data_IF_340232339749
#
_entry.id   IF_340232339749
#
_cell.length_a   1.000
_cell.length_b   1.000
_cell.length_c   1.000
_cell.angle_alpha   90.00
_cell.angle_beta   90.00
_cell.angle_gamma   90.00
#
_symmetry.space_group_name_H-M   'P 1'
#
loop_
_entity.id
_entity.type
_entity.pdbx_description
1 polymer ?
#
# COMPACT_ATOMS: atom_id res chain seq x y z
N UNK A 1 12.40 0.36 11.24
CA UNK A 1 11.49 1.33 11.23
C UNK A 1 12.43 2.64 10.88
N UNK A 2 11.76 3.49 9.78
CA UNK A 2 12.69 4.98 10.00
C UNK A 2 11.22 5.79 9.54
N UNK A 3 11.29 6.68 9.84
CA UNK A 3 10.26 7.83 9.35
C UNK A 3 11.05 9.11 8.73
N UNK A 4 10.98 9.24 7.66
CA UNK A 4 11.59 10.76 6.93
C UNK A 4 11.12 12.27 7.37
N UNK A 5 9.82 12.29 7.67
CA UNK A 5 9.20 13.40 7.72
C UNK A 5 9.10 13.66 9.48
N UNK A 6 9.76 14.95 9.77
CA UNK A 6 9.30 15.32 11.05
C UNK A 6 7.82 15.23 11.66
N UNK A 7 7.45 15.10 12.90
CA UNK A 7 6.16 15.31 13.11
C UNK A 7 5.41 16.36 12.87
N UNK A 8 4.43 16.57 12.41
CA UNK A 8 3.66 17.54 11.51
C UNK A 8 1.97 17.76 12.26
N UNK A 9 1.84 17.01 13.21
CA UNK A 9 0.16 17.42 13.82
C UNK A 9 0.65 16.22 15.12
N UNK A 10 -0.71 17.07 16.10
CA UNK A 10 -0.31 16.54 16.92
C UNK A 10 -1.89 15.75 17.42
N UNK A 11 -2.27 15.02 18.24
CA UNK A 11 -3.16 14.16 18.26
C UNK A 11 -3.41 13.33 20.07
N UNK A 12 -4.77 13.33 20.27
CA UNK A 12 -4.83 12.17 21.71
C UNK A 12 -5.56 10.98 21.65
N UNK A 13 -5.77 10.49 22.17
CA UNK A 13 -6.05 9.20 22.42
C UNK A 13 -7.55 9.40 23.05
N UNK A 14 -8.83 8.87 22.53
CA UNK A 14 -10.06 8.67 23.31
C UNK A 14 -10.82 7.62 23.27
N UNK A 15 -11.30 6.69 24.04
CA UNK A 15 -12.10 5.92 24.28
C UNK A 15 -13.15 5.67 23.01
N UNK A 16 -13.20 4.96 22.26
CA UNK A 16 -14.05 4.13 21.44
C UNK A 16 -15.28 3.21 22.45
N UNK A 17 -16.52 3.45 21.60
CA UNK A 17 -17.84 2.44 22.33
C UNK A 17 -17.61 1.12 21.12
N UNK A 18 -16.75 1.32 19.95
CA UNK A 18 -16.64 0.10 19.05
C UNK A 18 -15.57 -0.02 18.60
N UNK A 19 -14.72 -1.24 19.08
CA UNK A 19 -13.18 -1.56 18.48
C UNK A 19 -13.87 -3.65 17.92
N UNK A 20 -12.89 -3.33 16.75
CA UNK A 20 -13.24 -4.37 16.30
C UNK A 20 -11.56 -4.83 15.55
N UNK A 21 -11.11 -6.24 15.46
CA UNK A 21 -9.75 -6.69 15.60
C UNK A 21 -9.86 -7.68 14.18
N UNK A 22 -9.33 -7.78 13.72
CA UNK A 22 -8.92 -9.19 12.92
C UNK A 22 -8.67 -10.06 13.13
N UNK A 23 -8.74 -11.44 12.37
CA UNK A 23 -8.52 -12.37 13.04
C UNK A 23 -6.82 -12.87 12.94
N UNK A 24 -6.21 -13.37 14.06
CA UNK A 24 -4.96 -13.37 14.20
C UNK A 24 -3.77 -12.05 14.55
N UNK A 25 -4.62 -10.99 15.05
CA UNK A 25 -4.37 -9.66 15.68
C UNK A 25 -4.47 -9.59 16.43
N UNK A 26 -5.35 -9.90 17.44
CA UNK A 26 -6.00 -10.12 18.68
C UNK A 26 -5.22 -8.94 19.61
N UNK A 27 -4.37 -9.53 19.91
CA UNK A 27 -2.90 -8.89 20.99
C UNK A 27 -2.42 -7.43 20.02
N UNK A 28 -2.24 -7.23 19.09
CA UNK A 28 -1.56 -5.99 17.99
C UNK A 28 -1.40 -4.75 18.51
N UNK A 29 -3.21 -4.12 19.06
CA UNK A 29 -3.77 -2.82 18.99
C UNK A 29 -3.11 -2.92 20.96
N UNK A 30 -3.57 -4.24 21.80
CA UNK A 30 -2.73 -3.91 23.04
C UNK A 30 -1.66 -3.80 23.34
N UNK A 31 -0.84 -4.66 22.16
CA UNK A 31 0.74 -4.19 22.60
C UNK A 31 1.21 -2.76 22.17
N UNK A 32 0.61 -2.39 21.24
CA UNK A 32 0.69 -0.50 21.51
C UNK A 32 0.22 0.46 22.56
N UNK A 33 -0.78 -0.07 23.46
CA UNK A 33 -1.36 0.38 24.14
C UNK A 33 -2.69 1.62 23.64
N UNK A 34 -2.98 0.55 22.39
CA UNK A 34 -4.25 1.27 21.75
C UNK A 34 -5.61 0.52 21.58
N UNK A 35 -5.83 0.02 22.58
CA UNK A 35 -7.04 -0.92 21.82
C UNK A 35 -8.35 -0.57 22.55
N UNK A 36 -9.13 0.05 21.19
CA UNK A 36 -10.03 0.62 21.54
C UNK A 36 -10.64 2.31 21.76
N UNK A 37 -9.35 2.43 21.51
CA UNK A 37 -8.98 4.04 21.05
C UNK A 37 -9.23 5.09 20.32
N UNK A 38 -9.73 5.56 19.75
CA UNK A 38 -9.80 6.51 18.20
C UNK A 38 -8.81 7.99 18.84
N UNK A 39 -8.09 8.14 17.70
CA UNK A 39 -7.51 8.91 17.30
C UNK A 39 -7.80 10.55 17.40
N UNK A 40 -8.37 11.56 18.18
CA UNK A 40 -8.77 12.95 17.63
C UNK A 40 -7.49 13.99 17.46
N UNK A 41 -7.88 14.70 16.29
CA UNK A 41 -6.48 15.42 16.21
C UNK A 41 -7.01 16.56 17.40
N UNK A 42 -5.72 17.56 18.14
CA UNK A 42 -5.42 18.02 19.36
C UNK A 42 -4.32 18.68 19.34
N UNK A 43 -4.30 19.78 19.76
CA UNK A 43 -2.86 20.55 20.07
C UNK A 43 -2.24 20.18 21.14
N UNK A 44 -2.63 19.39 21.65
CA UNK A 44 -1.68 18.97 22.91
C UNK A 44 -1.85 17.25 22.81
N UNK A 45 -0.83 16.41 22.53
CA UNK A 45 -1.14 15.01 22.57
C UNK A 45 -0.14 14.72 22.06
N UNK A 46 -0.04 13.29 21.33
CA UNK A 46 1.21 12.61 20.80
C UNK A 46 1.97 12.80 19.20
N UNK A 47 2.79 12.98 19.28
CA UNK A 47 3.42 13.49 17.83
C UNK A 47 3.12 12.54 16.54
N UNK A 48 2.34 13.06 15.23
CA UNK A 48 2.28 12.53 14.60
C UNK A 48 2.96 13.17 13.43
N UNK A 49 3.05 12.35 12.52
CA UNK A 49 3.30 12.77 11.09
C UNK A 49 2.05 12.57 10.20
N UNK A 50 2.36 13.89 9.16
CA UNK A 50 0.93 13.63 8.12
C UNK A 50 1.44 12.77 6.77
N UNK A 51 -0.07 11.91 5.99
CA UNK A 51 0.08 10.98 5.79
C UNK A 51 -0.81 11.28 4.52
N UNK A 52 -0.80 12.19 3.85
CA UNK A 52 -1.42 12.76 2.68
C UNK A 52 -2.92 13.54 3.67
N UNK A 53 -4.30 12.84 2.86
CA UNK A 53 -4.72 14.67 4.09
C UNK A 53 -5.60 13.89 4.55
N UNK A 54 -6.23 12.48 5.53
CA UNK A 54 -6.97 11.92 6.27
C UNK A 54 -5.96 10.79 7.52
N UNK A 55 -4.82 10.88 6.96
CA UNK A 55 -3.73 9.64 7.68
C UNK A 55 -3.03 10.25 8.37
N UNK A 56 -2.59 10.09 9.86
CA UNK A 56 -1.64 10.01 10.58
C UNK A 56 -0.52 8.60 10.69
N UNK A 57 1.22 9.48 10.98
CA UNK A 57 1.43 8.12 11.68
C UNK A 57 1.94 8.33 12.53
N UNK A 58 2.10 7.34 13.47
CA UNK A 58 2.69 7.55 15.10
C UNK A 58 4.09 7.07 14.78
N UNK A 59 5.50 7.63 14.89
CA UNK A 59 6.61 6.97 14.78
C UNK A 59 6.84 6.26 16.23
N UNK A 60 6.56 6.49 17.14
CA UNK A 60 7.11 5.88 18.66
C UNK A 60 5.91 5.02 18.61
N UNK A 61 4.93 4.25 18.28
CA UNK A 61 4.39 3.41 18.07
C UNK A 61 4.28 2.14 17.26
N UNK A 62 5.43 1.44 17.81
CA UNK A 62 6.02 0.59 17.01
C UNK A 62 5.62 -0.43 17.48
N UNK A 63 5.55 -1.83 16.39
CA UNK A 63 5.67 -3.14 16.79
C UNK A 63 6.34 -4.22 15.54
N UNK A 64 6.63 -5.78 16.54
CA UNK A 64 7.36 -6.27 15.18
C UNK A 64 6.25 -7.25 14.91
N UNK A 65 6.11 -7.47 13.89
CA UNK A 65 5.03 -8.56 13.37
C UNK A 65 5.64 -9.45 11.87
N UNK A 66 6.63 -10.31 12.27
CA UNK A 66 6.76 -11.21 11.34
C UNK A 66 8.04 -10.93 10.54
N UNK A 67 8.95 -10.66 12.01
CA UNK A 67 10.35 -9.75 11.61
C UNK A 67 10.23 -8.48 10.95
N UNK A 68 9.47 -7.79 10.73
CA UNK A 68 9.32 -6.29 10.07
C UNK A 68 8.78 -5.63 11.24
N UNK A 69 9.39 -4.16 11.12
CA UNK A 69 9.21 -3.60 12.47
C UNK A 69 8.59 -2.27 11.81
N UNK A 70 6.88 -2.24 12.27
CA UNK A 70 6.12 -1.27 11.46
C UNK A 70 5.53 0.03 12.72
N UNK A 71 5.18 0.65 11.93
CA UNK A 71 4.65 2.19 12.90
C UNK A 71 3.11 2.13 12.86
N UNK A 72 2.80 2.81 13.75
CA UNK A 72 1.17 2.60 13.76
C UNK A 72 0.67 4.09 12.60
N UNK A 73 -0.05 3.71 11.63
CA UNK A 73 -0.77 4.75 11.06
C UNK A 73 -2.11 4.77 11.41
N UNK A 74 -2.88 5.73 11.26
CA UNK A 74 -4.28 5.69 12.03
C UNK A 74 -4.90 7.08 10.37
N UNK A 75 -5.86 6.03 9.42
CA UNK A 75 -6.40 6.44 8.50
C UNK A 75 -7.97 6.85 8.29
N UNK A 76 -8.12 7.70 8.22
CA UNK A 76 -9.32 8.54 9.05
C UNK A 76 -8.87 9.23 9.78
N UNK A 77 -7.97 9.95 10.60
CA UNK A 77 -7.61 10.59 11.52
C UNK A 77 -8.05 11.90 11.06
N UNK A 78 -8.96 12.62 10.72
CA UNK A 78 -9.88 13.89 10.10
C UNK A 78 -9.02 14.17 9.18
N UNK A 79 -9.58 14.63 7.95
CA UNK A 79 -9.22 15.53 6.87
C UNK A 79 -8.30 17.05 7.52
N UNK A 80 -7.32 17.10 6.46
CA UNK A 80 -6.90 18.44 6.54
C UNK A 80 -7.45 19.76 5.15
N UNK A 81 -8.08 19.17 4.28
CA UNK A 81 -8.11 20.55 3.35
C UNK A 81 -9.25 19.97 2.56
N UNK A 82 -10.89 20.22 2.53
CA UNK A 82 -11.72 19.55 1.21
C UNK A 82 -10.99 19.74 -0.07
N UNK A 83 -11.83 18.84 -0.61
CA UNK A 83 -11.02 18.06 -1.88
C UNK A 83 -11.30 19.51 -2.95
N UNK A 84 -12.83 20.07 -2.84
CA UNK A 84 -12.94 21.41 -3.61
C UNK A 84 -14.22 22.27 -2.48
N UNK A 85 -13.40 23.77 -2.82
CA UNK A 85 -13.89 24.41 -1.97
C UNK A 85 -13.87 24.69 -0.02
N UNK A 86 -14.37 25.41 0.79
CA UNK A 86 -13.78 24.91 1.84
C UNK A 86 -14.96 24.93 2.78
N UNK A 87 -15.60 23.59 2.93
CA UNK A 87 -16.74 22.88 4.07
C UNK A 87 -16.08 23.82 5.79
N UNK A 88 -14.88 24.52 5.57
CA UNK A 88 -14.08 24.85 6.47
C UNK A 88 -13.94 26.45 6.62
N UNK A 89 -14.89 27.16 5.67
CA UNK A 89 -14.29 28.52 5.20
C UNK A 89 -14.76 29.68 6.67
N UNK A 90 -15.77 28.95 7.69
CA UNK A 90 -15.99 29.48 8.54
C UNK A 90 -15.32 28.73 9.72
N UNK A 91 -15.32 27.55 9.74
CA UNK A 91 -14.14 27.56 10.98
C UNK A 91 -12.87 28.13 11.34
N UNK A 92 -12.61 27.83 13.11
CA UNK A 92 -11.27 28.73 13.72
C UNK A 92 -10.19 27.97 12.23
N UNK A 93 -9.01 28.67 11.96
CA UNK A 93 -7.94 28.35 11.38
C UNK A 93 -6.98 27.38 12.45
N UNK A 94 -7.60 26.90 13.40
CA UNK A 94 -7.05 26.29 14.76
C UNK A 94 -7.72 24.72 14.43
N UNK A 95 -8.65 24.59 13.87
CA UNK A 95 -8.77 22.97 13.31
C UNK A 95 -8.03 22.35 12.06
N UNK A 96 -6.64 22.15 12.29
CA UNK A 96 -5.94 21.64 11.53
C UNK A 96 -6.58 20.57 10.43
N UNK A 97 -7.37 19.51 11.37
CA UNK A 97 -8.04 18.25 10.85
C UNK A 97 -9.46 18.00 11.53
N UNK A 98 -10.68 17.86 10.56
CA UNK A 98 -11.58 17.83 10.80
C UNK A 98 -12.67 16.38 10.57
N UNK A 99 -13.69 15.88 11.05
CA UNK A 99 -14.67 15.05 10.54
C UNK A 99 -16.13 15.33 10.24
N UNK A 100 -16.34 15.27 9.29
CA UNK A 100 -17.81 16.06 9.16
C UNK A 100 -18.86 15.38 8.89
N UNK A 101 -19.61 15.90 8.72
CA UNK A 101 -20.74 14.29 8.34
C UNK A 101 -20.72 14.50 6.63
N UNK A 102 -20.70 15.28 5.59
CA UNK A 102 -20.34 14.82 4.26
C UNK A 102 -19.77 13.44 3.75
N UNK A 103 -20.57 12.82 3.09
CA UNK A 103 -20.12 11.76 2.15
C UNK A 103 -19.30 11.99 0.93
N UNK A 104 -18.03 11.70 1.15
CA UNK A 104 -16.40 11.95 0.51
C UNK A 104 -16.81 10.93 -0.73
N UNK A 105 -16.54 9.92 -0.93
CA UNK A 105 -15.89 8.92 -1.83
C UNK A 105 -16.77 7.39 -1.54
N UNK A 106 -17.81 7.14 -2.67
CA UNK A 106 -18.01 5.55 -1.95
C UNK A 106 -18.84 6.05 -0.56
N UNK A 107 -18.34 4.88 0.41
CA UNK A 107 -18.70 4.96 1.81
C UNK A 107 -18.26 5.83 2.82
N UNK A 108 -16.99 6.13 2.67
CA UNK A 108 -16.09 7.29 3.31
C UNK A 108 -16.68 8.81 3.81
N UNK A 109 -17.05 8.97 4.78
CA UNK A 109 -17.57 10.33 5.30
C UNK A 109 -16.03 11.14 5.68
N UNK A 110 -15.93 12.09 5.28
CA UNK A 110 -14.90 13.10 5.04
C UNK A 110 -13.76 13.27 6.24
N UNK A 111 -12.68 12.95 6.25
CA UNK A 111 -12.21 12.41 7.17
C UNK A 111 -12.35 11.30 8.29
N UNK A 112 -13.03 10.47 7.71
CA UNK A 112 -13.14 9.18 8.27
C UNK A 112 -13.11 7.80 7.35
N UNK A 113 -13.48 6.81 8.30
CA UNK A 113 -14.01 5.60 6.62
C UNK A 113 -15.41 4.95 7.30
N UNK A 114 -16.45 4.75 6.11
CA UNK A 114 -17.23 4.09 6.41
C UNK A 114 -17.11 2.54 6.61
N UNK A 115 -18.45 2.15 7.05
CA UNK A 115 -18.28 0.46 7.63
C UNK A 115 -18.10 -0.73 6.51
N UNK A 116 -18.65 -0.67 5.24
CA UNK A 116 -18.20 -1.62 4.26
C UNK A 116 -16.82 -1.19 3.94
N UNK A 117 -15.81 0.21 3.90
CA UNK A 117 -14.27 -0.16 3.29
C UNK A 117 -13.89 -0.70 5.15
N UNK A 118 -14.37 -0.51 6.12
CA UNK A 118 -13.58 -1.11 6.95
C UNK A 118 -13.39 -2.49 7.19
N UNK A 119 -14.83 -2.63 6.61
CA UNK A 119 -15.34 -4.32 7.09
C UNK A 119 -14.52 -5.04 5.87
N UNK A 120 -14.23 -4.61 4.45
CA UNK A 120 -13.42 -5.03 3.23
C UNK A 120 -11.59 -5.05 3.83
N UNK A 121 -11.12 -3.88 4.41
CA UNK A 121 -9.86 -4.22 5.30
C UNK A 121 -9.57 -5.38 6.28
N UNK A 122 -10.82 -4.95 7.15
CA UNK A 122 -10.75 -6.30 8.52
C UNK A 122 -10.32 -7.78 7.22
N UNK A 123 -11.14 -8.37 6.96
CA UNK A 123 -11.56 -9.70 6.09
C UNK A 123 -10.23 -9.91 5.37
N UNK A 124 -9.40 -8.88 4.60
CA UNK A 124 -8.15 -8.74 3.53
C UNK A 124 -7.24 -9.25 4.93
N UNK A 125 -7.27 -8.27 5.74
CA UNK A 125 -6.00 -8.71 6.69
C UNK A 125 -6.53 -10.14 7.68
N UNK A 126 -7.21 -10.66 7.51
CA UNK A 126 -7.33 -11.53 8.38
C UNK A 126 -6.88 -12.56 7.48
N UNK A 127 -7.56 -12.44 6.01
CA UNK A 127 -7.33 -13.78 4.98
C UNK A 127 -5.69 -13.55 5.01
N UNK A 128 -4.81 -12.70 4.75
CA UNK A 128 -3.68 -12.25 4.71
C UNK A 128 -2.96 -12.97 5.85
N UNK A 129 -3.68 -13.14 7.13
CA UNK A 129 -3.27 -13.67 7.96
C UNK A 129 -2.33 -12.44 9.12
N UNK A 130 -2.20 -11.38 8.59
CA UNK A 130 -1.45 -10.16 9.61
C UNK A 130 -1.24 -9.66 8.01
N UNK A 131 0.59 -9.41 7.31
CA UNK A 131 0.96 -8.21 6.56
C UNK A 131 1.00 -9.15 5.16
N UNK A 132 1.31 -10.25 5.12
CA UNK A 132 1.54 -11.24 3.69
C UNK A 132 0.84 -12.43 3.05
N UNK A 133 0.26 -12.47 1.98
CA UNK A 133 -0.55 -13.35 1.34
C UNK A 133 0.09 -13.86 0.11
N UNK A 134 0.73 -15.44 0.05
CA UNK A 134 1.58 -15.68 -0.84
C UNK A 134 2.31 -14.61 -1.37
N UNK A 135 3.32 -13.68 -0.62
CA UNK A 135 4.41 -13.04 -1.38
C UNK A 135 3.79 -11.68 -1.60
N UNK A 136 2.45 -11.56 -1.54
CA UNK A 136 2.19 -9.77 -1.71
C UNK A 136 2.30 -9.66 -0.35
N UNK A 137 2.63 -8.30 0.00
CA UNK A 137 2.79 -7.65 1.40
C UNK A 137 1.79 -6.85 1.77
N UNK A 138 1.16 -6.57 2.52
CA UNK A 138 0.43 -5.39 2.95
C UNK A 138 0.59 -4.44 4.19
N UNK A 139 -0.12 -3.76 4.60
CA UNK A 139 -0.45 -2.96 5.89
C UNK A 139 -1.36 -3.21 6.16
N UNK A 140 -1.30 -4.17 7.97
CA UNK A 140 -2.61 -4.81 8.21
C UNK A 140 -2.82 -3.85 8.80
N UNK A 141 -4.64 -3.83 8.41
CA UNK A 141 -5.61 -3.34 9.56
C UNK A 141 -5.35 -4.22 11.45
N UNK A 142 -4.49 -3.82 12.32
CA UNK A 142 -4.63 -4.22 13.38
C UNK A 142 -6.29 -3.82 14.14
N UNK A 143 -7.05 -2.81 14.23
CA UNK A 143 -8.08 -2.27 14.42
C UNK A 143 -8.99 -1.81 13.98
N UNK A 144 -10.25 -1.50 14.31
CA UNK A 144 -11.38 -0.60 13.55
C UNK A 144 -11.59 -0.57 14.43
N UNK A 145 -12.23 1.17 15.02
CA UNK A 145 -12.68 2.01 15.83
C UNK A 145 -13.98 2.78 15.24
N UNK A 146 -14.28 2.92 16.11
CA UNK A 146 -15.29 4.32 15.88
C UNK A 146 -15.01 5.62 16.41
N UNK A 147 -14.76 6.73 15.30
CA UNK A 147 -14.89 8.55 15.70
C UNK A 147 -16.20 8.50 16.52
N UNK A 148 -15.41 8.62 18.30
CA UNK A 148 -16.99 9.68 19.18
C UNK A 148 -17.63 10.61 18.56
N UNK A 149 -19.19 10.35 18.33
CA UNK A 149 -20.25 11.54 18.04
C UNK A 149 -19.64 12.60 18.27
N UNK A 150 -19.35 12.73 19.13
CA UNK A 150 -18.96 14.36 19.96
C UNK A 150 -18.03 15.10 19.19
N UNK A 151 -16.59 14.26 18.28
CA UNK A 151 -15.74 14.92 17.78
C UNK A 151 -16.16 15.01 16.45
N UNK A 152 -17.55 14.25 15.56
CA UNK A 152 -18.08 14.35 14.56
C UNK A 152 -19.53 15.39 14.10
N UNK A 153 -18.74 16.12 13.39
CA UNK A 153 -19.79 17.80 12.85
C UNK A 153 -20.46 16.93 11.91
N UNK A 154 -21.73 16.06 12.40
CA UNK A 154 -22.96 15.57 11.29
C UNK A 154 -23.95 16.56 10.82
N UNK A 155 -23.88 17.77 10.95
CA UNK A 155 -24.44 18.85 10.70
C UNK A 155 -23.75 19.64 9.44
N UNK A 156 -22.47 19.15 8.92
CA UNK A 156 -21.96 20.10 8.07
C UNK A 156 -21.93 18.95 6.65
N UNK A 157 -22.52 19.07 6.20
CA UNK A 157 -22.74 18.72 4.35
C UNK A 157 -23.72 19.57 3.48
N UNK A 158 -22.84 19.69 2.41
CA UNK A 158 -22.98 20.48 1.27
C UNK A 158 -23.85 19.56 0.30
N UNK A 159 -23.62 18.14 -0.27
CA UNK A 159 -23.89 17.49 -1.21
C UNK A 159 -24.52 16.63 -1.19
N UNK A 160 -24.26 15.43 0.02
CA UNK A 160 -24.53 13.90 1.06
C UNK A 160 -24.01 13.87 2.30
N UNK A 161 -25.30 13.66 2.70
CA UNK A 161 -24.80 13.02 4.32
C UNK A 161 -24.84 11.83 4.00
N UNK A 162 -23.49 11.36 5.06
CA UNK A 162 -23.23 9.80 5.65
C UNK A 162 -23.97 9.71 6.89
N UNK A 163 -24.88 8.44 6.57
CA UNK A 163 -25.77 8.34 7.38
C UNK A 163 -24.90 7.17 8.54
N UNK A 164 -23.72 6.74 8.13
CA UNK A 164 -23.20 5.42 9.52
C UNK A 164 -22.21 6.18 10.18
N UNK A 165 -21.51 5.02 11.09
CA UNK A 165 -20.90 5.32 11.52
C UNK A 165 -19.82 6.33 10.98
N UNK A 166 -18.32 6.82 11.52
CA UNK A 166 -17.28 7.73 11.27
C UNK A 166 -16.36 6.59 11.56
N UNK A 167 -15.59 5.68 11.06
CA UNK A 167 -14.44 5.01 11.52
C UNK A 167 -13.16 5.49 11.37
N UNK A 168 -11.91 4.56 12.12
CA UNK A 168 -10.63 4.52 11.86
C UNK A 168 -10.09 3.62 11.34
N UNK A 169 -9.24 3.23 10.98
CA UNK A 169 -8.66 1.91 10.57
C UNK A 169 -7.32 2.41 11.36
N UNK A 170 -6.72 1.60 12.00
CA UNK A 170 -5.59 1.28 12.79
C UNK A 170 -4.83 0.64 12.25
N UNK A 171 -3.55 0.83 11.13
CA UNK A 171 -3.09 -0.08 10.22
C UNK A 171 -1.22 0.04 10.38
N UNK A 172 -0.89 -0.74 10.00
CA UNK A 172 0.61 -1.09 10.21
C UNK A 172 1.72 -0.71 8.85
N UNK A 173 2.32 0.36 9.28
CA UNK A 173 3.36 0.83 7.89
C UNK A 173 5.07 0.97 8.27
N UNK A 174 5.35 -0.06 7.19
CA UNK A 174 7.18 -0.42 7.50
C UNK A 174 7.71 1.12 7.80
N UNK A 175 7.57 2.20 6.85
CA UNK A 175 7.63 3.64 6.61
C UNK A 175 7.18 4.68 6.44
N UNK A 176 7.19 5.68 6.35
CA UNK A 176 6.02 7.12 6.00
C UNK A 176 6.96 7.03 4.18
N UNK A 177 7.42 6.41 3.25
CA UNK A 177 8.06 6.53 1.99
C UNK A 177 6.72 5.78 1.08
N UNK A 178 6.12 6.71 0.33
CA UNK A 178 5.66 5.66 -0.76
C UNK A 178 6.69 5.48 -2.01
N UNK A 179 5.85 5.54 -3.20
CA UNK A 179 6.59 4.77 -4.31
C UNK A 179 6.68 6.11 -5.38
N UNK A 180 5.80 7.24 -5.62
CA UNK A 180 5.83 8.33 -6.37
C UNK A 180 5.29 9.14 -6.22
N UNK A 181 3.78 9.23 -5.34
CA UNK A 181 2.61 10.58 -5.18
C UNK A 181 2.46 10.56 -3.71
N UNK A 182 1.75 11.06 -3.09
CA UNK A 182 0.90 11.48 -2.20
C UNK A 182 2.29 11.24 -0.74
N UNK A 183 3.22 11.37 -0.73
CA UNK A 183 3.76 11.94 0.30
C UNK A 183 5.12 13.15 -0.34
N UNK A 184 6.01 13.43 0.86
CA UNK A 184 6.41 14.52 0.53
C UNK A 184 8.38 14.15 0.12
N UNK A 185 8.20 12.86 0.58
CA UNK A 185 9.53 11.75 0.03
C UNK A 185 8.62 10.64 -0.46
N UNK A 186 9.26 10.24 -1.87
CA UNK A 186 9.24 9.09 -2.51
C UNK A 186 10.18 8.73 -3.31
N UNK A 187 10.10 7.33 -2.98
CA UNK A 187 11.46 6.60 -3.64
C UNK A 187 11.82 6.75 -5.23
N UNK A 188 10.87 7.45 -5.82
CA UNK A 188 10.79 8.15 -6.93
C UNK A 188 11.39 9.45 -7.59
N UNK A 189 11.01 10.12 -6.65
CA UNK A 189 11.41 11.60 -7.13
C UNK A 189 12.83 11.72 -6.04
N UNK A 190 12.83 10.99 -4.72
CA UNK A 190 13.87 11.89 -4.25
C UNK A 190 15.12 10.60 -3.30
N UNK A 191 15.28 9.29 -4.20
CA UNK A 191 15.79 8.56 -4.08
C UNK A 191 17.52 8.17 -3.47
N UNK A 192 17.74 9.25 -3.51
CA UNK A 192 19.20 9.29 -2.69
C UNK A 192 18.98 9.55 -1.26
N UNK A 193 18.42 10.27 -0.86
CA UNK A 193 17.59 10.90 0.33
C UNK A 193 16.98 9.79 1.29
N UNK A 194 16.07 9.16 0.21
CA UNK A 194 15.42 7.58 0.63
C UNK A 194 16.06 6.87 1.01
N UNK A 195 16.97 5.80 -0.07
CA UNK A 195 18.06 5.49 0.43
C UNK A 195 19.38 5.43 1.42
N UNK A 196 19.69 6.46 1.55
CA UNK A 196 20.65 6.75 2.26
C UNK A 196 20.12 7.09 3.81
N UNK A 197 18.84 7.39 4.05
CA UNK A 197 17.77 7.39 5.24
C UNK A 197 17.49 5.65 6.08
N UNK A 198 17.01 4.94 5.10
CA UNK A 198 16.98 3.63 4.87
C UNK A 198 18.57 2.88 5.87
N UNK A 199 19.61 3.53 5.08
CA UNK A 199 21.15 3.12 5.55
C UNK A 199 21.39 2.34 4.21
N UNK A 200 20.73 2.35 3.32
CA UNK A 200 21.24 1.63 1.81
C UNK A 200 22.06 1.99 1.09
N UNK A 201 23.81 1.79 1.47
CA UNK A 201 24.37 2.89 0.95
C UNK A 201 25.79 2.24 0.33
N UNK A 202 25.95 0.74 0.75
CA UNK A 202 26.60 -0.11 -0.24
C UNK A 202 25.90 -0.25 -1.68
N UNK A 203 26.51 -0.65 -2.84
CA UNK A 203 26.33 -1.08 -4.03
C UNK A 203 25.53 -2.86 -3.87
N UNK A 204 25.94 -3.66 -2.84
CA UNK A 204 25.48 -4.76 -2.45
C UNK A 204 24.11 -4.51 -1.88
N UNK A 205 23.74 -3.77 -0.92
CA UNK A 205 22.76 -3.48 -0.34
C UNK A 205 21.47 -2.75 -1.18
N UNK A 206 22.16 -1.58 -2.27
CA UNK A 206 21.47 -1.49 -3.46
C UNK A 206 20.80 -2.66 -4.31
N UNK A 207 21.48 -3.64 -4.30
CA UNK A 207 20.61 -4.62 -4.94
C UNK A 207 20.59 -5.34 -4.70
N UNK A 208 20.17 -5.91 -3.12
CA UNK A 208 19.50 -6.42 -2.13
C UNK A 208 18.06 -5.80 -2.04
N UNK A 209 18.28 -4.66 -2.08
CA UNK A 209 16.57 -3.77 -1.83
C UNK A 209 15.96 -3.95 -2.63
N UNK A 210 16.66 -3.77 -4.29
CA UNK A 210 15.83 -3.83 -5.48
C UNK A 210 15.27 -5.35 -5.85
N UNK A 211 16.20 -6.18 -5.01
CA UNK A 211 15.59 -7.57 -5.33
C UNK A 211 14.38 -7.46 -4.76
N UNK A 212 14.19 -7.53 -3.25
CA UNK A 212 13.32 -6.83 -3.05
C UNK A 212 12.04 -6.77 -3.27
N UNK A 213 12.63 -5.37 -4.13
CA UNK A 213 11.37 -4.44 -4.70
C UNK A 213 10.91 -5.01 -5.83
N UNK A 214 11.78 -6.37 -6.62
CA UNK A 214 11.04 -6.61 -7.77
C UNK A 214 10.04 -8.40 -6.85
N UNK A 215 11.24 -8.60 -5.94
CA UNK A 215 9.32 -9.67 -5.49
C UNK A 215 8.70 -9.57 -5.31
N UNK A 216 7.98 -8.30 -4.24
CA UNK A 216 6.92 -7.69 -3.35
C UNK A 216 6.49 -6.83 -4.69
N UNK A 217 7.33 -6.51 -5.86
CA UNK A 217 6.59 -5.58 -6.56
C UNK A 217 5.49 -6.41 -7.71
N UNK A 218 6.15 -7.50 -8.26
CA UNK A 218 5.55 -8.74 -9.24
C UNK A 218 4.55 -9.57 -8.27
N UNK A 219 4.58 -9.84 -7.26
CA UNK A 219 3.68 -10.03 -6.27
C UNK A 219 2.45 -9.34 -5.98
N UNK A 220 2.47 -7.71 -6.14
CA UNK A 220 1.73 -7.26 -6.14
C UNK A 220 0.85 -7.20 -7.59
N UNK A 221 1.73 -7.29 -8.13
CA UNK A 221 1.29 -7.13 -10.53
C UNK A 221 0.43 -8.54 -10.44
N UNK A 222 0.69 -9.42 -9.96
CA UNK A 222 -0.08 -10.89 -9.45
C UNK A 222 -0.87 -11.24 -8.36
N UNK A 223 -1.22 -10.32 -7.64
CA UNK A 223 -2.58 -10.51 -6.89
C UNK A 223 -3.51 -11.39 -7.16
N UNK A 224 -3.98 -11.37 -7.96
CA UNK A 224 -5.70 -12.39 -8.17
C UNK A 224 -5.10 -13.61 -8.41
N UNK A 225 -3.73 -14.18 -8.75
CA UNK A 225 -3.32 -15.33 -8.89
C UNK A 225 -2.60 -16.02 -7.75
N UNK A 226 -2.09 -15.13 -7.18
CA UNK A 226 -1.85 -15.32 -5.32
C UNK A 226 -2.85 -15.49 -4.67
N UNK A 227 -3.91 -14.99 -4.72
CA UNK A 227 -5.23 -14.94 -3.88
C UNK A 227 -6.37 -16.04 -4.25
N UNK A 228 -6.30 -16.33 -5.59
CA UNK A 228 -7.34 -17.25 -6.12
C UNK A 228 -7.76 -18.13 -5.49
N UNK A 229 -8.94 -18.58 -5.42
CA UNK A 229 -9.42 -20.06 -5.01
C UNK A 229 -10.70 -20.04 -5.84
N UNK A 230 -10.80 -21.46 -5.68
CA UNK A 230 -12.23 -22.13 -6.85
C UNK A 230 -13.69 -21.93 -6.11
N UNK A 231 -13.77 -21.52 -6.95
CA UNK A 231 -15.55 -21.27 -6.84
C UNK A 231 -16.15 -22.38 -8.08
N UNK A 232 -17.76 -22.22 -7.67
CA UNK A 232 -18.30 -22.92 -8.34
C UNK A 232 -18.48 -22.71 -9.62
N UNK A 233 -18.01 -21.08 -9.99
CA UNK A 233 -18.66 -20.61 -11.84
C UNK A 233 -16.83 -20.31 -12.14
N UNK A 234 -15.71 -20.73 -11.49
CA UNK A 234 -14.58 -20.61 -12.03
C UNK A 234 -13.58 -19.91 -10.58
N UNK A 235 -12.69 -19.28 -10.80
CA UNK A 235 -11.91 -19.10 -9.92
C UNK A 235 -11.81 -17.30 -9.33
N UNK A 236 -12.25 -17.23 -8.14
CA UNK A 236 -12.58 -16.59 -7.28
C UNK A 236 -11.27 -15.55 -6.48
N UNK A 237 -10.38 -14.26 -6.73
CA UNK A 237 -9.45 -13.59 -6.62
C UNK A 237 -9.35 -12.06 -5.86
N UNK A 238 -8.90 -11.40 -5.47
CA UNK A 238 -8.16 -10.09 -5.02
C UNK A 238 -7.59 -9.10 -6.32
N UNK A 239 -8.50 -8.61 -6.73
CA UNK A 239 -8.25 -7.23 -7.92
C UNK A 239 -8.20 -6.30 -7.98
N UNK A 240 -7.35 -5.49 -9.00
CA UNK A 240 -7.33 -3.42 -8.06
C UNK A 240 -8.34 -3.47 -8.61
N UNK A 241 -9.08 -2.26 -7.70
CA UNK A 241 -10.14 -1.64 -8.41
C UNK A 241 -9.50 -0.05 -8.61
N UNK A 242 -10.22 0.84 -8.53
CA UNK A 242 -9.83 2.63 -8.54
C UNK A 242 -8.38 2.56 -7.62
N UNK A 243 -7.14 1.75 -7.91
CA UNK A 243 -6.25 2.00 -6.55
C UNK A 243 -4.52 2.14 -7.51
N UNK A 244 -3.70 2.58 -7.60
CA UNK A 244 -2.48 3.26 -8.13
C UNK A 244 -1.37 2.31 -7.12
N UNK A 245 -0.17 1.56 -7.38
CA UNK A 245 0.96 1.31 -6.44
C UNK A 245 1.79 2.74 -6.32
N UNK A 246 1.97 3.19 -6.97
CA UNK A 246 2.19 4.55 -6.78
C UNK A 246 2.57 5.82 -5.54
N UNK A 247 1.04 5.42 -5.22
CA UNK A 247 0.40 6.11 -4.18
C UNK A 247 -0.13 5.13 -2.79
N UNK A 248 -0.89 3.98 -3.05
CA UNK A 248 -1.05 3.10 -2.34
C UNK A 248 -0.24 2.33 -1.42
N UNK A 249 0.94 2.18 -2.41
CA UNK A 249 1.69 1.38 -1.55
C UNK A 249 2.80 2.20 -0.78
N UNK A 250 3.90 1.56 0.29
CA UNK A 250 4.48 2.02 1.20
C UNK A 250 5.84 0.92 0.70
N UNK A 251 7.01 1.78 0.61
CA UNK A 251 8.36 1.00 0.57
C UNK A 251 9.12 0.95 1.66
N UNK A 252 9.03 -0.47 2.38
CA UNK A 252 9.89 -0.72 3.67
C UNK A 252 11.20 -0.43 3.55
N UNK A 253 12.25 -0.56 5.01
CA UNK A 253 13.50 -0.26 4.32
C UNK A 253 14.52 -1.17 3.55
N UNK A 254 14.00 -2.35 3.32
CA UNK A 254 14.73 -3.58 2.90
C UNK A 254 14.13 -3.80 1.76
N UNK A 255 13.56 -2.58 0.69
CA UNK A 255 13.01 -2.56 -0.54
C UNK A 255 11.58 -3.16 -0.83
N UNK A 256 11.33 -4.25 0.20
CA UNK A 256 9.64 -4.24 0.43
C UNK A 256 8.66 -3.58 -0.26
N UNK A 257 7.37 -3.50 -1.13
CA UNK A 257 6.56 -2.85 -1.23
C UNK A 257 5.56 -3.25 -0.34
N UNK A 258 4.78 -2.64 0.22
CA UNK A 258 3.37 -2.64 1.30
C UNK A 258 2.64 -1.93 1.05
N UNK A 259 1.34 -3.20 0.38
CA UNK A 259 -0.06 -2.29 -0.33
C UNK A 259 -0.71 -1.74 1.11
N UNK A 260 -0.97 -0.41 1.17
CA UNK A 260 -1.69 0.17 2.50
C UNK A 260 -3.14 0.56 1.81
N UNK A 261 -3.93 0.68 0.95
CA UNK A 261 -5.50 0.64 0.72
C UNK A 261 -5.96 -0.21 0.37
N UNK A 262 -6.34 -1.21 1.27
CA UNK A 262 -7.19 -2.10 1.41
C UNK A 262 -8.32 -2.68 1.00
N UNK A 263 -9.22 -0.74 1.05
CA UNK A 263 -10.34 -0.91 0.77
C UNK A 263 -10.19 -0.74 -0.76
N UNK A 264 -9.84 -0.33 -1.44
CA UNK A 264 -9.26 -0.22 -3.00
C UNK A 264 -9.14 -1.50 -4.18
N UNK A 265 -9.09 -2.41 -2.95
CA UNK A 265 -8.74 -4.31 -3.49
C UNK A 265 -10.33 -4.69 -3.72
N UNK A 266 -10.79 -5.29 -4.80
CA UNK A 266 -12.01 -6.01 -4.82
C UNK A 266 -12.27 -7.51 -5.47
N UNK A 267 -13.02 -8.20 -4.70
CA UNK A 267 -12.80 -9.84 -5.21
C UNK A 267 -13.18 -9.94 -6.68
N UNK A 268 -12.73 -10.27 -7.81
CA UNK A 268 -13.04 -10.49 -8.63
C UNK A 268 -13.20 -11.92 -9.52
N UNK A 269 -14.22 -12.36 -10.61
CA UNK A 269 -14.22 -13.57 -10.43
C UNK A 269 -14.04 -13.76 -12.15
N UNK A 270 -12.83 -14.45 -12.20
CA UNK A 270 -12.60 -15.10 -14.05
C UNK A 270 -13.23 -16.88 -14.08
N UNK A 271 -14.12 -16.54 -14.97
CA UNK A 271 -15.39 -17.71 -15.47
C UNK A 271 -16.59 -17.33 -15.61
N UNK A 272 -16.76 -16.84 -15.42
CA UNK A 272 -18.29 -15.62 -16.10
C UNK A 272 -17.56 -14.81 -17.21
N UNK A 273 -17.94 -13.12 -16.89
CA UNK A 273 -17.58 -12.70 -18.33
C UNK A 273 -16.09 -12.65 -18.79
N UNK A 274 -15.24 -12.99 -17.75
CA UNK A 274 -13.83 -12.67 -17.65
C UNK A 274 -13.03 -13.93 -18.17
N UNK A 275 -12.29 -14.25 -18.80
CA UNK A 275 -11.12 -15.29 -18.54
C UNK A 275 -9.81 -14.65 -17.96
N UNK A 276 -9.40 -16.28 -17.26
CA UNK A 276 -8.04 -15.87 -16.23
C UNK A 276 -6.99 -15.17 -16.99
N UNK A 277 -7.01 -15.84 -17.87
CA UNK A 277 -6.13 -14.33 -19.03
C UNK A 277 -6.36 -13.10 -18.93
N UNK A 278 -7.41 -12.67 -19.14
CA UNK A 278 -8.18 -11.00 -19.26
C UNK A 278 -8.10 -10.55 -17.65
N UNK A 279 -8.18 -11.35 -16.61
CA UNK A 279 -8.05 -10.42 -15.25
C UNK A 279 -6.73 -10.32 -15.04
N UNK A 280 -6.02 -11.31 -14.91
CA UNK A 280 -4.72 -11.18 -14.89
C UNK A 280 -3.58 -9.87 -15.74
N UNK A 281 -4.11 -10.24 -16.84
CA UNK A 281 -3.45 -9.18 -17.63
C UNK A 281 -3.77 -7.72 -17.58
N UNK A 282 -4.99 -7.50 -17.44
CA UNK A 282 -5.69 -6.16 -16.95
C UNK A 282 -4.95 -6.02 -15.73
N UNK A 283 -4.68 -6.82 -14.60
CA UNK A 283 -4.15 -6.44 -13.16
C UNK A 283 -2.44 -6.05 -13.53
N UNK A 284 -2.12 -6.71 -14.09
CA UNK A 284 -0.21 -6.61 -14.47
C UNK A 284 -0.13 -5.28 -15.17
N UNK A 285 -1.37 -5.44 -16.34
CA UNK A 285 -1.05 -3.73 -17.23
C UNK A 285 -1.37 -2.69 -16.33
N UNK A 286 -2.25 -2.65 -15.39
CA UNK A 286 -2.66 -1.53 -14.73
C UNK A 286 -1.27 -0.44 -13.92
N UNK A 287 -1.01 -1.65 -13.07
CA UNK A 287 0.59 -0.94 -12.47
C UNK A 287 1.71 -1.45 -13.16
N UNK A 288 1.57 -2.04 -14.26
CA UNK A 288 3.25 -2.59 -14.31
C UNK A 288 4.91 -1.74 -14.68
N UNK A 289 4.10 -0.41 -14.87
CA UNK A 289 4.93 0.76 -15.51
C UNK A 289 5.47 1.10 -14.19
N UNK A 290 4.98 1.37 -13.19
CA UNK A 290 4.95 1.85 -11.61
C UNK A 290 6.57 1.12 -11.22
N UNK A 291 5.88 -0.27 -11.49
CA UNK A 291 6.93 -0.99 -10.56
C UNK A 291 8.22 -0.96 -11.46
N UNK A 292 7.96 -1.40 -12.59
CA UNK A 292 9.23 -1.13 -13.21
C UNK A 292 10.33 0.62 -13.77
N UNK A 293 9.19 1.18 -13.58
CA UNK A 293 10.00 2.90 -13.25
C UNK A 293 10.47 2.63 -11.74
N UNK A 294 10.05 2.14 -10.50
CA UNK A 294 10.97 1.92 -9.26
C UNK A 294 11.92 1.36 -9.34
N UNK A 295 12.36 0.51 -10.01
CA UNK A 295 13.43 -0.66 -10.33
C UNK A 295 14.34 0.13 -11.09
N UNK A 296 14.04 0.85 -12.47
CA UNK A 296 14.68 1.95 -13.38
C UNK A 296 15.56 2.96 -12.05
N UNK A 297 14.18 3.56 -10.98
CA UNK A 297 14.87 4.91 -10.25
C UNK A 297 16.36 3.56 -9.25
N UNK A 298 15.83 2.76 -8.51
CA UNK A 298 17.10 2.38 -7.72
C UNK A 298 18.10 1.94 -8.29
N UNK A 299 18.00 1.34 -9.87
CA UNK A 299 19.32 0.98 -10.62
C UNK A 299 19.91 2.38 -11.32
N UNK A 300 19.28 3.19 -11.27
CA UNK A 300 20.10 4.51 -11.24
C UNK A 300 20.88 5.26 -10.33
N UNK A 301 20.12 4.85 -9.18
CA UNK A 301 21.05 5.13 -7.65
C UNK A 301 22.61 4.09 -7.49
N UNK A 302 22.30 3.15 -8.14
CA UNK A 302 23.17 2.38 -8.11
C UNK A 302 24.48 2.60 -8.93
N UNK A 303 24.01 2.82 -10.12
CA UNK A 303 24.84 3.47 -11.11
C UNK A 303 25.56 4.61 -10.64
N UNK A 304 24.83 5.58 -10.10
CA UNK A 304 25.29 6.86 -9.35
C UNK A 304 26.64 6.42 -8.47
N UNK A 305 25.77 5.88 -7.63
CA UNK A 305 27.41 4.83 -6.49
C UNK A 305 27.85 4.71 -7.14
N UNK A 306 28.35 3.71 -8.02
CA UNK A 306 29.50 3.12 -8.74
C UNK A 306 30.22 3.86 -9.68
N UNK A 307 29.60 5.16 -9.76
CA UNK A 307 29.99 5.60 -10.93
C UNK A 307 29.84 5.22 -12.60
N UNK A 308 29.08 4.33 -12.53
CA UNK A 308 29.09 3.29 -13.85
C UNK A 308 28.05 3.83 -14.30
N UNK A 309 27.70 4.85 -14.73
CA UNK A 309 26.18 5.27 -16.18
C UNK A 309 26.39 4.12 -16.97
N UNK A 310 25.28 3.31 -17.39
CA UNK A 310 24.67 2.34 -18.50
C UNK A 310 23.80 2.98 -19.39
N UNK A 311 23.79 2.63 -20.65
CA UNK A 311 23.34 2.85 -22.02
C UNK A 311 22.04 2.28 -21.46
N UNK A 312 20.88 2.69 -22.49
CA UNK A 312 19.28 2.53 -21.69
C UNK A 312 19.17 0.89 -22.21
N UNK A 313 19.89 0.28 -23.30
CA UNK A 313 19.99 -1.05 -24.01
C UNK A 313 20.68 -2.23 -22.77
N UNK A 314 21.58 -1.53 -22.27
CA UNK A 314 22.42 -1.93 -21.11
C UNK A 314 21.72 -1.84 -19.79
N UNK A 315 20.99 -1.24 -19.48
CA UNK A 315 20.25 -1.03 -18.05
C UNK A 315 19.24 -1.80 -17.97
N UNK A 316 18.57 -2.21 -19.62
CA UNK A 316 17.51 -3.28 -20.02
C UNK A 316 17.43 -4.38 -19.56
N UNK A 317 18.55 -5.06 -20.45
CA UNK A 317 19.33 -6.35 -19.67
C UNK A 317 19.46 -6.79 -18.72
N UNK A 318 20.46 -5.63 -17.93
CA UNK A 318 20.68 -5.77 -16.38
C UNK A 318 19.40 -6.30 -15.49
N UNK A 319 18.47 -5.31 -16.57
CA UNK A 319 17.13 -5.45 -15.35
C UNK A 319 16.17 -6.82 -15.52
N UNK A 320 16.54 -7.12 -16.93
CA UNK A 320 15.97 -8.46 -17.13
C UNK A 320 16.68 -9.51 -16.66
N UNK A 321 17.55 -9.73 -16.43
CA UNK A 321 18.35 -10.79 -15.93
C UNK A 321 18.55 -10.58 -14.23
N UNK A 322 18.32 -9.09 -13.67
CA UNK A 322 17.46 -9.12 -12.19
C UNK A 322 16.27 -9.72 -11.66
N UNK A 323 15.51 -9.48 -12.47
CA UNK A 323 13.91 -10.02 -12.83
C UNK A 323 14.29 -11.63 -12.53
N UNK A 324 14.83 -12.14 -13.56
CA UNK A 324 14.93 -13.22 -13.51
C UNK A 324 15.75 -14.31 -12.46
N UNK A 325 16.44 -13.86 -12.09
CA UNK A 325 17.44 -14.14 -10.49
C UNK A 325 16.44 -14.06 -9.45
N UNK A 326 14.99 -12.53 -8.73
CA UNK A 326 14.94 -12.11 -8.27
C UNK A 326 13.76 -12.79 -8.05
N UNK A 327 13.41 -13.24 -9.29
CA UNK A 327 11.41 -14.23 -9.41
C UNK A 327 12.22 -15.50 -9.01
N UNK A 328 13.46 -16.03 -9.17
CA UNK A 328 13.77 -17.47 -9.29
C UNK A 328 12.80 -18.08 -8.10
N UNK A 329 12.31 -19.68 -7.86
CA UNK A 329 11.70 -20.39 -7.20
C UNK A 329 10.18 -19.35 -6.63
N UNK A 330 9.87 -18.55 -7.44
CA UNK A 330 8.41 -18.07 -7.17
C UNK A 330 7.65 -19.13 -7.97
N UNK A 331 6.51 -19.48 -6.83
CA UNK A 331 5.21 -20.30 -7.48
C UNK A 331 4.54 -20.13 -7.89
N UNK A 332 4.44 -18.45 -8.40
CA UNK A 332 2.88 -18.19 -9.21
C UNK A 332 4.10 -17.58 -10.81
N UNK A 333 5.15 -17.25 -10.62
CA UNK A 333 5.87 -16.62 -11.34
C UNK A 333 6.95 -17.21 -11.67
N UNK A 334 7.17 -17.11 -13.14
CA UNK A 334 8.49 -17.96 -13.95
C UNK A 334 8.70 -16.80 -15.19
N UNK A 335 10.11 -16.77 -15.19
CA UNK A 335 10.74 -16.04 -16.55
C UNK A 335 11.11 -16.86 -17.75
N UNK A 336 10.97 -16.71 -18.67
CA UNK A 336 11.39 -17.41 -19.77
C UNK A 336 12.11 -16.04 -20.84
N UNK A 337 13.36 -16.63 -21.22
CA UNK A 337 13.67 -15.90 -22.52
C UNK A 337 13.26 -16.11 -24.05
N UNK A 338 12.56 -16.02 -24.69
CA UNK A 338 12.09 -16.32 -26.30
C UNK A 338 13.71 -14.78 -27.39
N UNK A 339 13.47 -15.47 -28.30
CA UNK A 339 13.54 -14.84 -29.19
C UNK A 339 13.58 -13.20 -29.38
N UNK A 340 12.40 -12.73 -28.91
CA UNK A 340 11.62 -11.29 -29.15
C UNK A 340 12.16 -10.43 -27.45
N UNK A 341 12.32 -10.96 -26.51
CA UNK A 341 13.06 -10.58 -25.12
C UNK A 341 12.94 -11.61 -23.87
N UNK A 342 12.30 -11.15 -23.12
CA UNK A 342 12.02 -11.99 -21.73
C UNK A 342 10.58 -11.56 -21.68
N UNK A 343 9.73 -13.40 -21.29
CA UNK A 343 8.36 -13.12 -21.05
C UNK A 343 8.25 -13.64 -19.68
N UNK A 344 7.36 -13.40 -19.08
CA UNK A 344 6.97 -13.63 -17.68
C UNK A 344 5.49 -14.40 -17.73
N UNK A 345 5.80 -15.07 -17.58
CA UNK A 345 4.91 -16.65 -17.42
C UNK A 345 4.36 -16.79 -15.82
N UNK A 346 3.02 -15.90 -15.42
CA UNK A 346 2.10 -16.03 -14.57
C UNK A 346 1.45 -16.94 -14.76
N UNK A 347 0.95 -18.14 -13.39
CA UNK A 347 0.05 -19.09 -13.20
C UNK A 347 -0.37 -18.97 -11.74
N UNK A 348 -1.42 -19.56 -11.47
CA UNK A 348 -2.28 -20.08 -10.19
C UNK A 348 -1.74 -21.45 -10.32
N UNK A 349 -1.29 -22.25 -9.19
CA UNK A 349 -1.50 -23.66 -8.54
C UNK A 349 -2.62 -24.59 -9.17
N UNK A 350 -4.02 -23.63 -8.84
CA UNK A 350 -5.46 -24.22 -9.54
C UNK A 350 -5.22 -24.26 -11.29
N UNK A 351 -4.66 -23.86 -11.61
CA UNK A 351 -4.68 -24.35 -13.10
C UNK A 351 -3.55 -23.77 -13.89
N UNK A 352 -2.55 -24.83 -13.26
CA UNK A 352 -1.19 -24.94 -13.89
C UNK A 352 -0.77 -25.08 -15.31
N UNK A 353 -2.02 -25.51 -15.88
CA UNK A 353 -1.64 -25.95 -17.77
C UNK A 353 -2.61 -24.33 -17.86
N UNK A 354 -2.69 -23.22 -17.74
CA UNK A 354 -3.66 -22.22 -18.29
C UNK A 354 -2.73 -20.76 -17.50
N UNK A 355 -1.59 -21.33 -18.38
CA UNK A 355 -0.35 -19.82 -17.63
C UNK A 355 -0.86 -18.58 -18.88
N UNK A 356 -0.76 -17.63 -18.03
CA UNK A 356 -0.61 -16.19 -18.30
C UNK A 356 0.65 -15.81 -19.26
N UNK A 357 0.74 -15.45 -20.62
CA UNK A 357 2.51 -15.71 -20.83
C UNK A 357 2.27 -13.69 -21.26
N UNK A 358 2.95 -12.99 -20.76
CA UNK A 358 3.43 -11.17 -20.76
C UNK A 358 4.91 -10.99 -20.83
N UNK A 359 5.21 -10.79 -22.20
CA UNK A 359 6.59 -9.67 -22.67
C UNK A 359 6.74 -8.38 -21.90
N UNK A 360 7.47 -9.00 -20.94
CA UNK A 360 8.36 -7.97 -20.21
C UNK A 360 9.35 -6.80 -20.65
N UNK A 361 9.95 -7.61 -21.22
CA UNK A 361 11.06 -6.72 -21.69
C UNK A 361 11.57 -7.31 -23.25
N UNK A 362 11.11 -6.64 -24.38
CA UNK A 362 11.38 -6.48 -25.58
C UNK A 362 13.08 -6.64 -25.63
N UNK A 363 13.71 -7.24 -26.23
CA UNK A 363 15.04 -7.29 -27.15
C UNK A 363 15.88 -6.13 -26.89
N UNK A 364 16.69 -5.58 -26.48
CA UNK A 364 17.02 -4.23 -26.86
C UNK A 364 17.39 -3.85 -27.59
N UNK A 365 18.09 -5.04 -28.87
CA UNK A 365 18.47 -4.82 -30.34
C UNK A 365 20.02 -3.77 -30.02
N UNK A 366 20.65 -4.18 -30.96
CA UNK A 366 22.24 -3.62 -30.61
C UNK A 366 21.89 -1.71 -31.30
N UNK A 367 21.32 -1.17 -30.47
CA UNK A 367 20.82 0.42 -30.30
C UNK A 367 22.10 0.91 -30.04
#
# INVERSE_FOLDING_TARGET
MRLLQPPTARARWVPSELARVPDGLEGAAEALGIAGQALIPADEGEPAVADGNRTLILPERTIELGGQRFALSVKGAGAVSPMYGDPLDDAPEEEARAFLGERWFGEAPYGGQGATNAEIALQITSAARGSVWNGFHLCPVIQVVEVPSAHVRRERFWYRRHQGPVLQEHRLVPSDVRLFHAAEHTLGQDPDRVLGAFGVTEPGEVDAFLDRTIRTGFAALTLFLRTAREVPWGLHGLGYGNVWLDKDSVVAADGSLYFADLEGLDWRLAGADWTLDEVAREQLEHNLYEVLFGMDVVQRYQERLTGRALSAAARRRKMAMRVELALEGDPFLRTERSAGGLDLIAHTPLRPDEPVVFRLFDDAGEG
#
